data_IF_203791388156
#
_entry.id   IF_203791388156
#
_cell.length_a   1.000
_cell.length_b   1.000
_cell.length_c   1.000
_cell.angle_alpha   90.00
_cell.angle_beta   90.00
_cell.angle_gamma   90.00
#
_symmetry.space_group_name_H-M   'P 1'
#
loop_
_entity.id
_entity.type
_entity.pdbx_description
1 polymer ?
#
# COMPACT_ATOMS: atom_id res chain seq x y z
N UNK A 1 -15.81 -0.65 21.97
CA UNK A 1 -15.30 0.12 21.61
C UNK A 1 -15.83 0.70 20.10
N UNK A 2 -15.71 1.64 19.89
CA UNK A 2 -16.09 2.48 18.68
C UNK A 2 -14.85 3.00 17.91
N UNK A 3 -14.75 2.57 16.68
CA UNK A 3 -13.70 2.73 16.03
C UNK A 3 -14.39 3.96 15.35
N UNK A 4 -13.57 5.10 15.64
CA UNK A 4 -13.64 6.74 15.05
C UNK A 4 -13.41 6.41 13.40
N UNK A 5 -14.30 6.73 12.36
CA UNK A 5 -14.32 6.59 11.31
C UNK A 5 -13.21 7.69 10.95
N UNK A 6 -12.33 7.07 10.14
CA UNK A 6 -10.62 8.37 9.73
C UNK A 6 -11.41 9.21 8.94
N UNK A 7 -11.31 10.42 8.96
CA UNK A 7 -11.77 11.21 8.08
C UNK A 7 -10.84 10.92 6.53
N UNK A 8 -11.16 10.46 5.30
CA UNK A 8 -10.75 10.35 4.12
C UNK A 8 -10.98 11.34 2.86
N UNK A 9 -10.06 11.47 2.55
CA UNK A 9 -10.07 12.37 1.38
C UNK A 9 -10.53 11.74 0.05
N UNK A 10 -11.78 12.25 -0.37
CA UNK A 10 -12.37 11.10 -1.22
C UNK A 10 -12.11 11.44 -2.33
N UNK A 11 -10.94 11.82 -3.46
CA UNK A 11 -10.21 12.03 -4.18
C UNK A 11 -9.57 11.27 -4.17
N UNK A 12 -8.57 10.64 -3.58
CA UNK A 12 -7.62 9.63 -3.27
C UNK A 12 -8.33 8.62 -2.75
N UNK A 13 -8.73 8.28 -1.54
CA UNK A 13 -8.63 7.48 -0.63
C UNK A 13 -7.94 7.61 0.59
N UNK A 14 -6.79 8.73 0.83
CA UNK A 14 -5.93 8.70 2.02
C UNK A 14 -6.37 9.05 3.17
N UNK A 15 -6.39 8.66 4.13
CA UNK A 15 -6.53 9.24 5.22
C UNK A 15 -6.14 10.27 6.26
N UNK A 16 -7.14 11.51 6.17
CA UNK A 16 -6.46 13.00 6.37
C UNK A 16 -5.64 12.82 7.54
N UNK A 17 -4.79 12.58 7.57
CA UNK A 17 -3.80 12.52 8.78
C UNK A 17 -2.63 13.50 8.64
N UNK A 18 -1.55 14.30 9.38
CA UNK A 18 -0.67 14.90 9.18
C UNK A 18 0.43 13.80 7.92
N UNK A 19 1.22 15.07 6.68
CA UNK A 19 1.75 14.34 5.88
C UNK A 19 1.09 13.66 4.68
N UNK A 20 -0.02 13.38 5.07
CA UNK A 20 -1.18 13.10 3.88
C UNK A 20 -1.30 13.58 2.52
N UNK A 21 -1.20 15.07 2.28
CA UNK A 21 -0.96 15.75 1.26
C UNK A 21 0.55 15.73 0.78
N UNK A 22 1.18 15.01 1.23
CA UNK A 22 2.73 14.67 1.09
C UNK A 22 2.91 13.74 0.10
N UNK A 23 1.93 12.80 0.75
CA UNK A 23 1.81 10.93 -0.22
C UNK A 23 1.02 11.55 -1.65
N UNK A 24 -0.59 12.33 -1.28
CA UNK A 24 -0.97 12.77 -2.33
C UNK A 24 -0.63 12.90 -3.29
N UNK A 25 0.41 13.92 -3.26
CA UNK A 25 1.05 14.86 -4.60
C UNK A 25 2.26 14.24 -4.84
N UNK A 26 3.12 13.24 -4.42
CA UNK A 26 4.23 12.89 -4.72
C UNK A 26 4.05 11.41 -5.01
N UNK A 27 3.11 10.49 -4.79
CA UNK A 27 2.55 8.93 -4.92
C UNK A 27 1.27 8.91 -5.71
N UNK A 28 0.68 10.05 -6.50
CA UNK A 28 -0.12 9.69 -7.13
C UNK A 28 -0.09 9.94 -8.86
N UNK A 29 1.41 10.11 -9.03
CA UNK A 29 1.91 10.83 -10.38
C UNK A 29 2.06 9.27 -11.38
N UNK A 30 2.41 8.24 -10.75
CA UNK A 30 2.64 7.09 -11.72
C UNK A 30 1.17 5.72 -11.25
N UNK A 31 0.76 5.63 -10.63
CA UNK A 31 -0.31 5.00 -10.14
C UNK A 31 -1.26 5.51 -9.08
N UNK A 32 -2.69 4.50 -9.32
CA UNK A 32 -3.47 4.90 -7.97
C UNK A 32 -2.88 4.26 -6.46
N UNK A 33 -3.56 6.01 -5.55
CA UNK A 33 -3.10 6.02 -4.01
C UNK A 33 -3.70 4.49 -3.28
N UNK A 34 -4.85 3.81 -4.14
CA UNK A 34 -5.03 2.52 -4.17
C UNK A 34 -4.09 1.73 -3.73
N UNK A 35 -3.10 1.41 -4.91
CA UNK A 35 -1.91 0.53 -4.84
C UNK A 35 -0.93 0.71 -3.89
N UNK A 36 -0.76 2.33 -3.77
CA UNK A 36 0.09 2.42 -2.44
C UNK A 36 -0.42 2.36 -1.30
N UNK A 37 -1.52 2.34 -0.91
CA UNK A 37 -2.05 2.11 0.39
C UNK A 37 -2.21 0.38 0.60
N UNK A 38 -2.13 -0.39 -0.40
CA UNK A 38 -2.63 -1.86 -0.37
C UNK A 38 -0.99 -1.95 -0.33
N UNK A 39 -0.13 -1.80 0.11
CA UNK A 39 1.26 -2.37 0.16
C UNK A 39 1.71 -2.45 1.26
N UNK A 40 1.07 -1.78 2.17
CA UNK A 40 1.45 -1.74 3.90
C UNK A 40 2.81 -2.44 4.27
N UNK A 41 3.78 -1.49 4.74
CA UNK A 41 4.76 -1.29 5.12
C UNK A 41 5.28 -0.41 6.36
N UNK A 42 5.68 -1.33 7.01
CA UNK A 42 6.78 -0.23 7.85
C UNK A 42 7.68 0.64 7.68
N UNK A 43 8.07 1.43 8.25
CA UNK A 43 9.09 2.60 7.65
C UNK A 43 10.16 2.30 7.25
N UNK A 44 10.95 1.14 7.28
CA UNK A 44 12.15 0.89 6.61
C UNK A 44 12.06 0.26 5.17
N UNK A 45 10.70 -0.34 5.68
CA UNK A 45 10.16 -1.16 4.52
C UNK A 45 9.82 -0.03 3.34
N UNK A 46 9.04 0.72 3.88
CA UNK A 46 8.14 2.31 2.78
C UNK A 46 9.96 3.25 2.46
N UNK A 47 10.93 2.93 2.87
CA UNK A 47 12.07 3.83 2.77
C UNK A 47 12.85 3.15 1.25
N UNK A 48 13.08 1.25 1.54
CA UNK A 48 13.37 0.87 0.90
C UNK A 48 12.68 0.89 -0.75
N UNK A 49 10.98 0.72 -1.02
CA UNK A 49 10.33 1.39 -1.55
C UNK A 49 10.55 2.30 -2.28
N UNK A 50 10.92 3.08 -1.88
CA UNK A 50 10.95 5.05 -2.24
C UNK A 50 12.36 4.86 -2.90
N UNK A 51 13.13 4.17 -1.71
CA UNK A 51 14.58 4.14 -3.03
C UNK A 51 14.83 3.12 -4.41
N UNK A 52 14.15 2.12 -4.15
CA UNK A 52 14.17 1.68 -5.51
C UNK A 52 12.94 2.30 -6.32
N UNK A 53 12.22 2.64 -6.35
CA UNK A 53 11.54 3.62 -7.38
C UNK A 53 12.05 4.84 -7.60
N UNK A 54 12.89 5.37 -7.18
CA UNK A 54 13.93 6.37 -7.29
C UNK A 54 15.03 5.82 -8.70
N UNK A 55 15.53 4.73 -7.94
CA UNK A 55 16.48 3.86 -8.99
C UNK A 55 16.02 3.60 -10.30
N UNK A 56 14.91 2.75 -10.27
CA UNK A 56 14.13 2.44 -11.24
C UNK A 56 13.11 3.01 -12.04
N UNK A 57 12.26 3.58 -11.77
CA UNK A 57 11.35 4.00 -11.55
C UNK A 57 10.79 5.82 -11.46
N UNK A 58 12.34 6.24 -11.82
CA UNK A 58 12.35 7.68 -12.41
C UNK A 58 11.77 8.59 -11.39
N UNK A 59 11.20 7.99 -9.94
CA UNK A 59 10.46 8.79 -9.04
C UNK A 59 12.12 10.15 -8.57
N UNK A 60 11.65 11.02 -8.35
CA UNK A 60 12.61 12.15 -7.84
C UNK A 60 13.48 12.51 -6.63
N UNK A 61 14.18 12.53 -6.26
CA UNK A 61 14.18 13.14 -4.94
C UNK A 61 13.98 13.92 -4.00
N UNK A 62 13.41 13.53 -2.90
CA UNK A 62 12.60 14.17 -2.09
C UNK A 62 13.88 14.91 -1.14
N UNK A 63 13.30 16.02 -0.60
CA UNK A 63 14.31 16.90 0.33
C UNK A 63 13.73 16.09 1.77
N UNK A 64 14.53 15.76 2.26
CA UNK A 64 14.42 15.51 4.13
C UNK A 64 13.33 15.50 4.61
N UNK A 65 12.80 16.92 4.60
CA UNK A 65 11.61 16.95 5.94
C UNK A 65 10.42 16.13 4.77
N UNK A 66 10.15 16.18 3.57
CA UNK A 66 9.20 15.63 2.46
C UNK A 66 9.24 14.19 3.02
N UNK A 67 10.56 13.77 2.46
CA UNK A 67 10.93 12.33 2.55
C UNK A 67 10.41 11.79 4.02
N UNK A 68 11.05 12.31 5.37
CA UNK A 68 10.60 12.00 6.97
C UNK A 68 8.74 12.12 7.06
N UNK A 69 8.30 13.28 6.39
CA UNK A 69 6.62 13.35 6.19
C UNK A 69 6.31 12.46 5.69
N UNK A 70 6.37 11.90 4.37
CA UNK A 70 5.84 10.78 3.74
C UNK A 70 5.92 9.51 4.24
N UNK A 71 7.38 9.11 5.01
CA UNK A 71 7.33 7.92 5.80
C UNK A 71 6.99 7.51 7.12
N UNK A 72 6.21 8.72 7.70
CA UNK A 72 6.08 9.05 8.90
C UNK A 72 4.11 8.66 8.27
N UNK A 73 3.84 9.45 7.62
CA UNK A 73 2.61 8.94 7.24
C UNK A 73 2.43 7.87 7.05
N UNK A 74 2.88 7.20 5.98
CA UNK A 74 2.74 5.77 5.06
C UNK A 74 3.06 4.84 6.22
N UNK A 75 3.79 4.44 7.35
CA UNK A 75 4.30 3.73 8.54
C UNK A 75 3.28 3.70 9.37
N UNK A 76 2.45 5.23 9.86
CA UNK A 76 1.83 4.88 10.76
C UNK A 76 0.12 4.79 10.32
N UNK A 77 -0.34 4.98 8.84
CA UNK A 77 -1.44 5.42 8.65
C UNK A 77 -1.87 3.60 7.68
N UNK A 78 -0.87 3.43 7.25
CA UNK A 78 -0.81 2.09 6.64
C UNK A 78 0.41 0.74 6.94
N UNK A 79 0.11 0.37 8.12
CA UNK A 79 1.31 -0.57 8.62
C UNK A 79 1.02 -1.97 8.22
N UNK A 80 2.14 -2.87 7.98
CA UNK A 80 1.86 -3.79 8.10
C UNK A 80 1.06 -4.54 9.02
N UNK A 81 0.25 -5.59 7.95
CA UNK A 81 -0.53 -6.30 8.38
C UNK A 81 -0.80 -7.27 8.38
N UNK A 82 -1.12 -8.40 9.76
CA UNK A 82 -0.67 -9.70 9.78
C UNK A 82 -2.11 -10.25 9.02
N UNK A 83 -1.72 -11.54 8.02
CA UNK A 83 -3.03 -12.05 7.83
C UNK A 83 -4.00 -11.57 6.17
N UNK A 84 -3.65 -10.97 5.02
CA UNK A 84 -4.01 -10.89 4.07
C UNK A 84 -3.97 -11.60 2.77
N UNK A 85 -3.77 -12.99 2.90
CA UNK A 85 -4.00 -14.26 2.19
C UNK A 85 -5.37 -14.81 2.33
N UNK A 86 -5.82 -14.46 0.63
CA UNK A 86 -7.01 -15.08 0.67
C UNK A 86 -7.18 -16.51 1.03
N UNK A 87 -8.31 -16.65 1.74
CA UNK A 87 -8.50 -17.67 2.26
C UNK A 87 -8.18 -18.87 1.23
N UNK A 88 -7.39 -19.94 1.35
CA UNK A 88 -8.21 -20.98 0.52
C UNK A 88 -9.16 -21.53 -0.03
N UNK A 89 -9.98 -21.70 -1.18
CA UNK A 89 -10.88 -22.12 -1.53
C UNK A 89 -11.71 -23.27 -1.09
N UNK A 90 -12.74 -22.99 -0.39
CA UNK A 90 -13.96 -23.90 0.35
C UNK A 90 -13.52 -25.38 0.07
N UNK A 91 -13.81 -26.54 -0.01
CA UNK A 91 -14.01 -27.55 -0.97
C UNK A 91 -14.73 -27.49 -1.65
N UNK A 92 -15.99 -27.83 -1.18
CA UNK A 92 -17.50 -27.81 -2.45
C UNK A 92 -17.31 -26.65 -3.66
N UNK A 93 -16.48 -25.36 -3.25
CA UNK A 93 -15.97 -24.46 -4.00
C UNK A 93 -14.60 -25.10 -5.35
N UNK A 94 -13.65 -25.86 -5.24
CA UNK A 94 -13.01 -26.29 -5.77
C UNK A 94 -13.34 -26.97 -7.21
N UNK A 95 -12.39 -26.71 -8.23
CA UNK A 95 -13.18 -27.27 -9.48
C UNK A 95 -12.72 -28.61 -9.61
N UNK A 96 -13.07 -29.42 -10.54
CA UNK A 96 -12.93 -30.93 -10.81
C UNK A 96 -11.44 -30.90 -10.80
N UNK A 97 -11.02 -31.97 -10.56
CA UNK A 97 -9.79 -32.52 -10.96
C UNK A 97 -9.69 -32.61 -11.91
N UNK A 98 -8.27 -32.01 -12.41
CA UNK A 98 -8.64 -32.16 -14.40
C UNK A 98 -8.36 -34.11 -14.58
N UNK A 99 -8.78 -34.39 -15.41
CA UNK A 99 -8.67 -36.02 -16.18
C UNK A 99 -7.43 -35.81 -16.78
N UNK A 100 -6.26 -36.21 -15.95
CA UNK A 100 -4.88 -36.64 -16.25
C UNK A 100 -4.94 -37.60 -17.00
N UNK A 101 -4.80 -37.79 -18.68
CA UNK A 101 -4.71 -38.89 -19.10
C UNK A 101 -3.37 -39.46 -19.19
N UNK A 102 -2.79 -40.16 -18.10
CA UNK A 102 -1.47 -41.21 -18.36
C UNK A 102 -1.52 -41.80 -19.66
N UNK A 103 -0.41 -41.17 -20.69
CA UNK A 103 -0.05 -42.31 -21.82
C UNK A 103 1.60 -43.36 -21.25
#
# INVERSE_FOLDING_TARGET
SFVMAADIDVASGLIKADGWEQVRIHCGGCHSHKLVTSQRADRQTWLAIIRWMQATQNLWQFDAATENSILNYLATNYPPQADRRRAPIPPPLLPPRPVVNRR
#
